data_IF_203648541785
#
_entry.id   IF_203648541785
#
_cell.length_a   1.000
_cell.length_b   1.000
_cell.length_c   1.000
_cell.angle_alpha   90.00
_cell.angle_beta   90.00
_cell.angle_gamma   90.00
#
_symmetry.space_group_name_H-M   'P 1'
#
loop_
_entity.id
_entity.type
_entity.pdbx_description
1 polymer ?
#
# COMPACT_ATOMS: atom_id res chain seq x y z
N UNK A 1 39.16 26.58 30.02
CA UNK A 1 38.02 27.42 29.44
C UNK A 1 37.62 26.66 28.00
N UNK A 2 36.52 25.75 28.33
CA UNK A 2 36.11 25.25 26.78
C UNK A 2 34.71 25.85 26.36
N UNK A 3 34.26 26.34 25.05
CA UNK A 3 33.37 26.57 24.98
C UNK A 3 32.95 25.54 23.84
N UNK A 4 32.03 25.17 24.16
CA UNK A 4 30.74 23.60 23.82
C UNK A 4 30.33 25.28 22.61
N UNK A 5 30.42 24.23 20.99
CA UNK A 5 29.84 24.79 20.39
C UNK A 5 28.25 23.61 19.96
N UNK A 6 27.59 24.88 19.94
CA UNK A 6 26.25 24.16 19.97
C UNK A 6 25.87 24.06 18.74
N UNK A 7 25.92 23.05 18.19
CA UNK A 7 25.30 22.03 16.62
C UNK A 7 23.79 22.52 16.54
N UNK A 8 23.49 23.51 16.43
CA UNK A 8 22.38 23.62 16.23
C UNK A 8 21.56 22.67 14.88
N UNK A 9 20.25 21.49 15.34
CA UNK A 9 20.07 20.60 14.34
C UNK A 9 19.60 21.28 13.36
N UNK A 10 19.36 21.27 11.94
CA UNK A 10 18.49 21.97 10.83
C UNK A 10 17.42 21.59 11.11
N UNK A 11 16.41 22.43 11.57
CA UNK A 11 15.46 23.10 11.08
C UNK A 11 14.77 22.66 10.10
N UNK A 12 14.01 21.34 9.44
CA UNK A 12 13.92 21.20 8.58
C UNK A 12 12.31 21.92 8.32
N UNK A 13 12.84 23.49 7.65
CA UNK A 13 11.26 24.49 7.48
C UNK A 13 10.43 23.19 6.36
N UNK A 14 9.32 23.13 6.88
CA UNK A 14 8.21 22.82 6.15
C UNK A 14 8.07 24.31 5.42
N UNK A 15 8.30 24.21 4.24
CA UNK A 15 8.13 24.45 2.95
C UNK A 15 6.71 24.65 2.95
N UNK A 16 5.64 25.75 3.25
CA UNK A 16 4.46 26.06 2.98
C UNK A 16 4.73 26.85 1.45
N UNK A 17 4.34 26.25 0.50
CA UNK A 17 4.71 25.85 -0.92
C UNK A 17 3.55 25.67 -1.94
N UNK A 18 3.07 26.39 -2.04
CA UNK A 18 1.66 26.39 -3.69
C UNK A 18 0.87 25.28 -3.39
N UNK A 19 -0.23 25.28 -3.33
CA UNK A 19 -1.84 24.99 -3.25
C UNK A 19 -1.62 25.00 -5.10
N UNK A 20 -1.37 23.88 -5.66
CA UNK A 20 -1.58 23.40 -6.96
C UNK A 20 -1.48 21.75 -7.35
N UNK A 21 -2.40 20.97 -5.91
CA UNK A 21 -2.48 20.18 -5.79
C UNK A 21 -3.86 19.82 -6.19
N UNK A 22 -4.70 19.06 -7.25
CA UNK A 22 -5.97 18.38 -7.79
C UNK A 22 -6.27 18.17 -6.25
N UNK A 23 -7.65 19.33 -5.99
CA UNK A 23 -8.63 18.81 -4.42
C UNK A 23 -8.97 18.40 -4.51
N UNK A 24 -8.31 16.82 -3.87
CA UNK A 24 -9.00 15.97 -3.29
C UNK A 24 -9.88 16.37 -2.11
N UNK A 25 -11.05 16.18 -2.76
CA UNK A 25 -12.59 16.27 -2.21
C UNK A 25 -12.43 15.70 -0.63
N UNK A 26 -12.73 16.16 0.35
CA UNK A 26 -12.66 15.68 1.94
C UNK A 26 -13.81 14.42 2.01
N UNK A 27 -14.55 14.22 1.22
CA UNK A 27 -15.42 13.12 0.64
C UNK A 27 -14.80 12.10 -0.11
N UNK A 28 -13.78 12.26 -0.81
CA UNK A 28 -13.03 11.31 -1.99
C UNK A 28 -12.72 10.06 -1.39
N UNK A 29 -12.24 10.16 0.07
CA UNK A 29 -11.31 8.94 0.37
C UNK A 29 -12.18 8.37 1.17
N UNK A 30 -13.61 8.42 1.82
CA UNK A 30 -14.77 8.40 2.71
C UNK A 30 -15.32 7.18 1.01
N UNK A 31 -15.72 8.19 -0.27
CA UNK A 31 -16.14 7.35 -1.03
C UNK A 31 -15.59 6.00 -1.70
N UNK A 32 -14.26 6.35 -2.21
CA UNK A 32 -13.28 5.02 -2.86
C UNK A 32 -13.42 4.09 -1.74
N UNK A 33 -13.02 4.20 -0.48
CA UNK A 33 -13.21 3.34 0.42
C UNK A 33 -14.90 2.24 0.50
N UNK A 34 -15.93 3.15 0.65
CA UNK A 34 -16.69 2.67 0.41
C UNK A 34 -17.36 1.86 -0.52
N UNK A 35 -16.37 2.29 -1.76
CA UNK A 35 -17.11 1.66 -3.14
C UNK A 35 -16.28 0.39 -3.23
N UNK A 36 -15.02 -0.02 -2.54
CA UNK A 36 -14.17 -0.56 -2.79
C UNK A 36 -14.89 -1.92 -1.52
N UNK A 37 -15.16 -1.39 -0.57
CA UNK A 37 -16.23 -2.30 0.29
C UNK A 37 -17.78 -3.02 -0.33
N UNK A 38 -18.18 -2.37 -1.13
CA UNK A 38 -19.42 -2.48 -1.51
C UNK A 38 -19.09 -3.45 -2.75
N UNK A 39 -17.98 -3.01 -3.65
CA UNK A 39 -17.40 -4.10 -4.48
C UNK A 39 -17.10 -5.58 -4.17
N UNK A 40 -16.24 -5.42 -2.92
CA UNK A 40 -16.34 -6.86 -2.24
C UNK A 40 -16.95 -7.70 -1.79
N UNK A 41 -18.35 -6.96 -1.22
CA UNK A 41 -19.38 -7.42 -0.60
C UNK A 41 -20.38 -7.90 -1.84
N UNK A 42 -20.34 -7.47 -2.77
CA UNK A 42 -21.10 -7.23 -4.13
C UNK A 42 -20.26 -9.23 -4.81
N UNK A 43 -19.00 -8.96 -4.50
CA UNK A 43 -18.51 -10.09 -5.42
C UNK A 43 -19.01 -11.43 -4.59
N UNK A 44 -19.00 -11.18 -3.25
CA UNK A 44 -19.09 -12.26 -2.01
C UNK A 44 -20.02 -12.92 -2.28
N UNK A 45 -21.21 -11.77 -2.37
CA UNK A 45 -22.55 -12.53 -1.89
C UNK A 45 -23.36 -12.73 -3.52
N UNK A 46 -22.96 -12.15 -4.48
CA UNK A 46 -23.65 -12.63 -5.87
C UNK A 46 -22.78 -12.71 -7.16
N UNK A 47 -21.37 -13.56 -6.58
CA UNK A 47 -20.25 -14.00 -7.33
C UNK A 47 -19.60 -13.54 -8.39
N UNK A 48 -20.39 -12.10 -8.48
CA UNK A 48 -19.91 -11.08 -9.85
C UNK A 48 -18.14 -11.50 -9.49
N UNK A 49 -17.81 -10.70 -11.09
CA UNK A 49 -16.05 -9.78 -11.25
C UNK A 49 -16.03 -9.42 -10.09
N UNK A 50 -14.61 -9.55 -9.61
CA UNK A 50 -14.01 -8.74 -8.99
C UNK A 50 -13.73 -7.48 -9.21
N UNK A 51 -14.31 -6.51 -8.92
CA UNK A 51 -14.21 -5.04 -9.84
C UNK A 51 -13.31 -4.68 -8.42
N UNK A 52 -12.64 -4.90 -7.60
CA UNK A 52 -11.70 -4.33 -6.55
C UNK A 52 -10.47 -3.22 -6.82
N UNK A 53 -9.50 -4.28 -7.66
CA UNK A 53 -8.31 -3.56 -8.25
C UNK A 53 -8.45 -1.99 -9.17
N UNK A 54 -9.97 -2.18 -10.05
CA UNK A 54 -10.34 -1.41 -10.63
C UNK A 54 -10.38 0.00 -9.41
N UNK A 55 -11.13 -0.15 -8.44
CA UNK A 55 -11.34 0.83 -7.34
C UNK A 55 -10.05 1.26 -7.02
N UNK A 56 -9.02 0.12 -6.50
CA UNK A 56 -7.92 0.21 -5.75
C UNK A 56 -7.01 1.71 -6.61
N UNK A 57 -6.96 1.14 -7.95
CA UNK A 57 -6.12 1.71 -9.24
C UNK A 57 -6.87 3.22 -9.28
N UNK A 58 -7.85 3.49 -9.14
CA UNK A 58 -8.64 4.94 -9.01
C UNK A 58 -7.83 6.40 -8.60
N UNK A 59 -6.94 5.81 -7.68
CA UNK A 59 -6.45 6.70 -7.63
C UNK A 59 -5.24 7.92 -8.44
N UNK A 60 -4.94 6.72 -9.25
CA UNK A 60 -3.67 6.64 -10.52
C UNK A 60 -4.68 8.36 -11.02
N UNK A 61 -5.56 8.37 -11.18
CA UNK A 61 -6.22 9.66 -12.15
C UNK A 61 -5.97 10.91 -11.44
N UNK A 62 -6.01 10.73 -10.43
CA UNK A 62 -5.74 12.39 -9.94
C UNK A 62 -4.32 12.24 -8.37
N UNK A 63 -3.77 11.42 -8.35
CA UNK A 63 -2.82 11.38 -6.83
C UNK A 63 -1.14 11.26 -7.64
N UNK A 64 -0.62 12.76 -6.91
CA UNK A 64 0.11 13.50 -7.18
C UNK A 64 1.64 12.63 -7.51
N UNK A 65 2.39 12.61 -8.30
CA UNK A 65 3.69 11.62 -9.04
C UNK A 65 4.28 12.13 -7.66
N UNK A 66 4.94 12.70 -6.63
CA UNK A 66 5.42 12.61 -5.50
C UNK A 66 5.24 11.29 -4.50
N UNK A 67 4.13 10.71 -4.63
CA UNK A 67 3.81 9.91 -3.98
C UNK A 67 4.11 8.49 -4.40
N UNK A 68 4.63 8.56 -5.63
CA UNK A 68 4.58 7.11 -6.23
C UNK A 68 6.07 6.89 -5.97
N UNK A 69 6.78 8.13 -5.54
CA UNK A 69 8.68 7.81 -5.21
C UNK A 69 9.08 7.61 -6.03
N UNK A 70 9.53 8.03 -7.10
CA UNK A 70 9.92 7.60 -8.45
C UNK A 70 11.38 8.06 -8.54
N UNK A 71 12.12 9.14 -7.05
CA UNK A 71 13.20 9.28 -7.53
C UNK A 71 13.88 8.83 -6.37
N UNK A 72 13.26 8.12 -5.50
CA UNK A 72 13.56 6.80 -4.55
C UNK A 72 14.77 5.65 -5.06
N UNK A 73 15.87 5.83 -3.94
CA UNK A 73 16.82 5.06 -4.47
C UNK A 73 16.75 3.39 -3.93
N UNK A 74 15.38 3.22 -3.43
CA UNK A 74 14.86 2.13 -3.00
C UNK A 74 13.73 1.32 -4.30
N UNK A 75 13.53 2.54 -5.13
CA UNK A 75 13.12 1.85 -6.81
C UNK A 75 14.28 0.85 -7.40
N UNK A 76 14.98 0.16 -6.76
CA UNK A 76 16.25 -0.79 -7.46
C UNK A 76 16.08 -2.20 -6.66
N UNK A 77 14.88 -1.91 -6.02
CA UNK A 77 14.36 -3.34 -5.24
C UNK A 77 13.47 -4.04 -6.73
N UNK A 78 13.47 -3.50 -7.50
CA UNK A 78 12.62 -3.58 -8.69
C UNK A 78 13.55 -4.96 -9.63
N UNK A 79 14.62 -4.87 -9.37
CA UNK A 79 15.42 -5.66 -9.80
C UNK A 79 15.33 -7.23 -9.10
N UNK A 80 14.72 -7.27 -8.31
CA UNK A 80 13.85 -8.65 -7.54
C UNK A 80 13.07 -9.18 -8.15
N UNK A 81 12.15 -8.46 -8.81
CA UNK A 81 10.92 -8.63 -9.98
C UNK A 81 11.46 -10.54 -10.77
N UNK A 82 12.32 -10.26 -11.38
CA UNK A 82 12.83 -11.32 -12.24
C UNK A 82 12.68 -12.86 -11.07
N UNK A 83 13.38 -12.56 -10.30
CA UNK A 83 13.51 -13.57 -8.80
C UNK A 83 11.88 -13.98 -8.20
N UNK A 84 11.65 -13.21 -8.05
CA UNK A 84 9.95 -13.45 -7.54
C UNK A 84 9.18 -14.06 -8.66
N UNK A 85 9.41 -13.53 -9.97
CA UNK A 85 8.22 -14.43 -10.92
C UNK A 85 9.13 -15.76 -11.21
N UNK A 86 10.43 -16.27 -11.31
CA UNK A 86 10.63 -17.45 -10.87
C UNK A 86 10.32 -18.52 -9.67
N UNK A 87 10.47 -17.72 -9.00
CA UNK A 87 9.38 -18.41 -7.42
C UNK A 87 8.20 -18.92 -7.82
N UNK A 88 7.32 -17.91 -8.72
CA UNK A 88 6.23 -18.27 -8.78
C UNK A 88 5.65 -17.83 -9.76
N UNK A 89 5.69 -18.48 -10.85
CA UNK A 89 5.13 -17.84 -12.24
C UNK A 89 3.45 -17.94 -12.60
N UNK A 90 2.85 -18.70 -11.73
CA UNK A 90 1.28 -18.97 -12.48
C UNK A 90 0.38 -17.91 -12.48
N UNK A 91 0.80 -16.90 -11.24
CA UNK A 91 -0.24 -15.94 -10.98
C UNK A 91 0.84 -14.55 -10.06
N UNK A 92 1.99 -14.58 -11.13
CA UNK A 92 2.74 -13.72 -10.61
C UNK A 92 2.21 -12.48 -10.98
N UNK A 93 1.48 -11.95 -12.19
CA UNK A 93 0.57 -10.40 -12.68
C UNK A 93 0.30 -10.15 -12.01
N UNK A 94 -1.01 -11.51 -11.62
CA UNK A 94 -2.47 -10.69 -11.15
C UNK A 94 -1.54 -10.63 -9.59
N UNK A 95 -0.84 -11.36 -8.75
CA UNK A 95 -0.20 -10.68 -7.84
C UNK A 95 0.35 -9.56 -7.44
N UNK A 96 1.10 -9.08 -8.52
CA UNK A 96 2.14 -8.43 -8.74
C UNK A 96 1.32 -7.17 -9.10
N UNK A 97 -0.13 -7.00 -9.69
CA UNK A 97 -0.61 -5.90 -9.93
C UNK A 97 -1.76 -6.01 -8.73
N UNK A 98 -2.52 -6.76 -8.05
CA UNK A 98 -3.06 -6.42 -6.91
C UNK A 98 -2.24 -6.06 -5.64
N UNK A 99 -1.20 -6.54 -5.59
CA UNK A 99 -0.02 -5.76 -4.59
C UNK A 99 0.10 -4.14 -4.53
N UNK A 100 0.83 -4.17 -5.55
CA UNK A 100 0.28 -2.36 -6.40
C UNK A 100 -0.81 -1.84 -6.30
N UNK A 101 -1.72 -2.50 -6.33
CA UNK A 101 -3.03 -1.56 -6.99
C UNK A 101 -3.35 -1.19 -4.86
N UNK A 102 -3.23 -1.95 -4.13
CA UNK A 102 -3.14 -2.18 -2.45
C UNK A 102 -2.87 -0.94 -1.96
N UNK A 103 -1.20 -1.06 -2.40
CA UNK A 103 -0.35 -0.19 -2.06
C UNK A 103 -0.25 1.09 -2.22
N UNK A 104 -0.86 1.49 -3.26
CA UNK A 104 -0.97 2.66 -3.89
C UNK A 104 -2.79 2.96 -3.24
N UNK A 105 -3.54 2.18 -3.03
CA UNK A 105 -4.64 3.09 -2.37
C UNK A 105 -4.68 3.24 -1.09
N UNK A 106 -4.01 2.38 0.00
CA UNK A 106 -4.08 2.32 1.52
C UNK A 106 -2.51 3.46 1.67
N UNK A 107 -1.29 3.01 0.82
CA UNK A 107 -0.43 3.69 1.25
C UNK A 107 -0.01 5.08 0.73
N UNK A 108 -0.09 5.29 -0.81
CA UNK A 108 0.59 5.93 -1.32
C UNK A 108 -1.01 6.98 -1.25
N UNK A 109 -2.08 7.17 -1.56
CA UNK A 109 -3.19 7.55 -1.24
C UNK A 109 -4.07 7.44 0.24
N UNK A 110 -4.19 6.63 0.89
CA UNK A 110 -5.36 6.95 2.04
C UNK A 110 -4.35 7.69 3.36
N UNK A 111 -2.73 7.43 3.60
CA UNK A 111 -2.23 7.84 4.64
C UNK A 111 -1.33 9.16 3.91
N UNK A 112 -1.94 9.81 2.99
CA UNK A 112 -2.21 11.57 3.04
C UNK A 112 -3.01 11.61 4.39
N UNK A 113 -3.81 11.35 4.53
CA UNK A 113 -4.81 11.82 5.34
C UNK A 113 -4.67 11.45 6.68
N UNK A 114 -4.26 10.16 6.97
CA UNK A 114 -4.47 8.80 7.95
C UNK A 114 -3.42 8.16 8.51
N UNK A 115 -3.69 8.31 9.86
CA UNK A 115 -2.06 7.61 9.94
C UNK A 115 -1.50 6.09 9.60
N UNK A 116 -0.84 5.49 9.77
CA UNK A 116 -0.48 3.96 9.03
C UNK A 116 -1.21 2.94 10.10
N UNK A 117 -1.50 3.35 11.48
CA UNK A 117 -1.99 2.83 12.26
C UNK A 117 -3.90 2.59 11.82
N UNK A 118 -4.36 3.83 11.74
CA UNK A 118 -6.02 3.67 11.13
C UNK A 118 -5.82 2.78 9.78
N UNK A 119 -4.70 3.11 9.02
CA UNK A 119 -5.11 2.44 7.46
C UNK A 119 -4.81 1.27 7.46
N UNK A 120 -3.90 0.72 8.39
CA UNK A 120 -3.65 -0.78 9.07
C UNK A 120 -5.29 -1.49 9.16
N UNK A 121 -5.46 -0.64 9.79
CA UNK A 121 -6.94 -1.13 10.33
C UNK A 121 -7.72 -1.07 8.82
N UNK A 122 -8.07 -0.18 8.39
CA UNK A 122 -8.72 0.12 6.91
C UNK A 122 -8.53 -1.23 6.44
N UNK A 123 -6.97 -1.39 5.65
CA UNK A 123 -6.59 -2.93 5.56
C UNK A 123 -6.98 -4.38 5.35
N UNK A 124 -6.72 -4.18 6.83
CA UNK A 124 -8.09 -5.40 7.21
C UNK A 124 -9.20 -5.89 7.13
N UNK A 125 -10.51 -4.82 6.97
CA UNK A 125 -11.11 -4.75 6.63
C UNK A 125 -11.81 -5.36 5.55
N UNK A 126 -11.06 -5.28 4.26
CA UNK A 126 -11.63 -6.28 2.78
C UNK A 126 -11.02 -7.58 2.85
N UNK A 127 -9.87 -7.86 4.09
CA UNK A 127 -9.78 -8.94 4.06
C UNK A 127 -10.26 -9.71 4.59
N UNK A 128 -10.94 -9.16 6.10
CA UNK A 128 -12.05 -10.05 7.21
C UNK A 128 -13.09 -10.49 6.12
N UNK A 129 -14.14 -9.41 5.60
CA UNK A 129 -15.02 -9.27 4.82
C UNK A 129 -15.22 -10.40 3.78
N UNK A 130 -14.00 -10.74 2.58
CA UNK A 130 -13.72 -11.87 1.72
C UNK A 130 -13.73 -12.75 2.72
N UNK A 131 -13.50 -13.25 3.73
CA UNK A 131 -12.19 -14.65 4.15
C UNK A 131 -13.00 -14.81 5.23
N UNK A 132 -13.21 -14.30 6.02
CA UNK A 132 -13.81 -14.57 7.74
C UNK A 132 -12.85 -14.98 8.91
N UNK A 133 -11.62 -15.85 8.22
CA UNK A 133 -10.77 -16.61 9.16
C UNK A 133 -9.69 -15.59 10.18
N UNK A 134 -9.16 -16.43 10.57
CA UNK A 134 -8.28 -15.22 11.56
C UNK A 134 -6.91 -14.99 11.12
N UNK A 135 -6.96 -15.07 9.42
CA UNK A 135 -5.39 -14.91 8.93
C UNK A 135 -5.73 -13.68 8.15
N UNK A 136 -7.48 -13.62 7.79
CA UNK A 136 -7.94 -12.12 7.59
C UNK A 136 -7.50 -10.97 7.89
N UNK A 137 -7.46 -11.10 9.90
CA UNK A 137 -7.41 -10.35 10.85
C UNK A 137 -6.06 -10.06 10.45
N UNK A 138 -4.62 -11.35 11.02
CA UNK A 138 -3.79 -10.78 11.18
C UNK A 138 -2.94 -10.15 10.23
N UNK A 139 -3.34 -10.14 8.65
CA UNK A 139 -3.57 -9.27 7.60
C UNK A 139 -2.59 -7.87 8.25
N UNK A 140 -3.19 -7.29 9.78
CA UNK A 140 -3.05 -5.78 9.86
C UNK A 140 -1.65 -5.39 10.36
N UNK A 141 -0.74 -6.08 10.79
CA UNK A 141 0.52 -6.48 11.17
C UNK A 141 1.47 -6.28 9.94
N UNK A 142 1.36 -6.97 9.06
CA UNK A 142 2.34 -6.92 7.96
C UNK A 142 1.52 -5.97 7.33
N UNK A 143 0.19 -5.30 6.62
CA UNK A 143 -0.49 -3.96 6.70
C UNK A 143 0.32 -3.13 7.62
N UNK A 144 0.90 -2.53 8.64
CA UNK A 144 1.46 -1.68 9.80
C UNK A 144 2.88 -1.87 9.22
N UNK A 145 3.51 -2.76 8.88
CA UNK A 145 5.20 -3.15 8.36
C UNK A 145 5.07 -2.08 7.21
N UNK A 146 4.35 -2.40 6.32
CA UNK A 146 4.27 -1.99 4.88
C UNK A 146 3.97 -0.52 4.95
N UNK A 147 3.47 0.04 6.03
CA UNK A 147 2.93 1.56 6.01
C UNK A 147 4.39 2.48 6.73
N UNK A 148 5.07 1.27 7.75
CA UNK A 148 6.04 2.02 7.84
C UNK A 148 7.40 1.75 6.70
N UNK A 149 7.41 0.53 6.26
CA UNK A 149 8.38 0.71 5.17
C UNK A 149 7.96 1.93 4.55
N UNK A 150 6.72 2.43 3.78
CA UNK A 150 6.85 3.38 2.79
C UNK A 150 6.57 4.82 3.60
N UNK A 151 6.80 5.13 4.64
CA UNK A 151 6.79 6.77 5.65
C UNK A 151 8.26 6.42 5.43
N UNK A 152 9.52 5.35 5.43
CA UNK A 152 11.00 5.59 5.55
C UNK A 152 11.53 5.52 4.23
N UNK A 153 11.26 4.29 3.17
CA UNK A 153 11.63 4.78 1.92
C UNK A 153 10.73 6.03 1.19
N UNK A 154 9.71 6.06 1.21
CA UNK A 154 8.94 7.00 -0.04
C UNK A 154 8.99 6.49 -1.05
N UNK A 155 8.64 4.87 -1.21
CA UNK A 155 9.06 4.44 -2.96
C UNK A 155 7.69 3.61 -2.49
N UNK A 156 6.44 3.75 -3.57
CA UNK A 156 5.50 3.13 -3.82
C UNK A 156 5.86 1.57 -4.49
N UNK A 157 7.03 1.54 -5.22
CA UNK A 157 7.88 0.41 -5.72
C UNK A 157 8.47 -0.68 -4.68
N UNK A 158 8.85 -0.05 -3.90
CA UNK A 158 9.62 -1.21 -2.86
C UNK A 158 8.39 -1.57 -1.70
N UNK A 159 7.29 -0.57 -1.35
CA UNK A 159 6.30 -1.59 -0.56
C UNK A 159 5.37 -2.36 -1.31
N UNK A 160 4.63 -2.01 -2.80
CA UNK A 160 4.36 -3.03 -3.38
C UNK A 160 5.19 -4.28 -3.74
N UNK A 161 6.39 -4.42 -3.70
CA UNK A 161 7.19 -5.61 -3.93
C UNK A 161 7.38 -6.46 -2.56
N UNK A 162 7.64 -5.68 -1.51
CA UNK A 162 7.91 -5.96 -0.19
C UNK A 162 6.24 -6.77 -0.07
N UNK A 163 5.04 -6.23 -0.29
CA UNK A 163 3.74 -7.22 -0.13
C UNK A 163 3.90 -8.00 -1.04
N UNK A 164 4.46 -7.69 -2.51
CA UNK A 164 4.24 -8.95 -3.32
C UNK A 164 5.19 -10.37 -2.90
N UNK A 165 6.41 -9.86 -2.26
CA UNK A 165 7.19 -10.96 -1.95
C UNK A 165 6.58 -11.75 -0.13
N UNK A 166 5.48 -10.63 0.40
CA UNK A 166 5.04 -11.28 1.59
C UNK A 166 3.94 -12.07 1.37
N UNK A 167 2.84 -12.12 -0.02
CA UNK A 167 2.11 -12.73 -0.80
C UNK A 167 2.74 -13.68 -1.10
N UNK A 168 3.75 -13.95 -1.57
CA UNK A 168 4.34 -14.89 -2.72
C UNK A 168 4.57 -16.04 -1.23
N UNK A 169 5.50 -15.69 -0.58
CA UNK A 169 5.93 -16.39 0.59
C UNK A 169 4.52 -17.09 1.43
N UNK A 170 3.22 -16.83 1.28
CA UNK A 170 2.58 -17.08 2.15
C UNK A 170 1.85 -17.81 1.21
N UNK A 171 1.30 -18.06 0.08
CA UNK A 171 1.00 -19.03 -0.22
C UNK A 171 2.15 -20.18 -1.03
N UNK A 172 3.60 -19.89 -1.21
CA UNK A 172 4.21 -21.29 -1.33
C UNK A 172 4.48 -21.72 0.52
N UNK A 173 4.38 -21.65 1.38
CA UNK A 173 3.96 -21.98 3.04
C UNK A 173 3.23 -22.77 2.72
N UNK A 174 1.90 -22.33 2.27
CA UNK A 174 0.67 -22.74 1.87
C UNK A 174 0.56 -24.04 1.56
N UNK A 175 1.12 -24.26 0.53
CA UNK A 175 1.22 -25.05 -0.78
C UNK A 175 1.93 -26.01 -0.56
N UNK A 176 3.35 -26.06 0.58
CA UNK A 176 3.64 -27.05 1.28
C UNK A 176 3.29 -27.81 1.99
N UNK A 177 2.58 -27.22 3.01
CA UNK A 177 1.97 -28.00 4.53
C UNK A 177 0.56 -28.25 4.12
N UNK A 178 0.28 -28.37 2.82
CA UNK A 178 -1.28 -29.38 2.45
C UNK A 178 -0.89 -30.68 2.45
#
# INVERSE_FOLDING_TARGET
MFKVVAIKPPLRAYTTGRREGLFIRRYTELFLYSLLLLSLLAHKLYHVLNLSVFVLLLPLAFLPAERFGLKSPWNLSLLALPFMYLLRPQDFLSLALQSFAEELFFRAYLMQRYSNLFVSFLFTLPHVLLYGNLWAYLTFFPSLLFGYAYERTRSLAFVSLLHLSSNILWYEYNFFSG
#
